data_IF_641715424263
#
_entry.id   IF_641715424263
#
_cell.length_a   1.000
_cell.length_b   1.000
_cell.length_c   1.000
_cell.angle_alpha   90.00
_cell.angle_beta   90.00
_cell.angle_gamma   90.00
#
_symmetry.space_group_name_H-M   'P 1'
#
loop_
_entity.id
_entity.type
_entity.pdbx_description
1 polymer ?
#
# COMPACT_ATOMS: atom_id res chain seq x y z
N UNK A 1 -2.74 10.98 -1.49
CA UNK A 1 -2.48 9.73 -0.59
C UNK A 1 -3.15 8.77 -1.29
N UNK A 2 -2.87 7.45 -1.14
CA UNK A 2 -3.35 6.28 -1.77
C UNK A 2 -3.81 5.71 -0.43
N UNK A 3 -4.93 4.62 -0.84
CA UNK A 3 -5.30 4.17 0.51
C UNK A 3 -4.93 2.47 0.02
N UNK A 4 -4.79 1.69 1.33
CA UNK A 4 -4.15 -0.47 1.09
C UNK A 4 -5.94 -0.52 1.21
N UNK A 5 -5.90 -1.48 0.61
CA UNK A 5 -7.28 -2.63 0.67
C UNK A 5 -7.42 -2.82 2.72
N UNK A 6 -6.49 -2.68 3.11
CA UNK A 6 -6.36 -2.44 4.38
C UNK A 6 -6.89 -0.90 5.42
N UNK A 7 -7.67 -0.56 3.90
CA UNK A 7 -8.17 0.98 5.09
C UNK A 7 -6.76 1.69 5.29
N UNK A 8 -5.50 1.48 5.11
CA UNK A 8 -4.54 2.43 5.54
C UNK A 8 -3.77 3.37 4.89
N UNK A 9 -3.48 4.88 5.13
CA UNK A 9 -3.63 6.08 3.95
C UNK A 9 -1.82 6.26 3.90
N UNK A 10 -1.47 6.21 3.01
CA UNK A 10 0.26 6.39 2.95
C UNK A 10 0.22 7.64 2.14
N UNK A 11 1.34 8.25 1.24
CA UNK A 11 2.02 8.79 0.48
C UNK A 11 1.83 8.07 -0.62
N UNK A 12 1.75 8.52 -1.81
CA UNK A 12 2.14 7.90 -2.64
C UNK A 12 3.13 7.80 -3.25
N UNK A 13 4.24 8.56 -2.84
CA UNK A 13 5.92 8.54 -2.83
C UNK A 13 6.11 7.27 -1.89
N UNK A 14 5.66 7.31 -0.86
CA UNK A 14 6.47 6.82 0.23
C UNK A 14 5.91 5.49 0.47
N UNK A 15 5.20 4.98 -0.15
CA UNK A 15 4.80 3.28 -0.88
C UNK A 15 4.83 2.87 -1.34
N UNK A 16 4.95 3.45 -2.79
CA UNK A 16 5.67 2.77 -4.03
C UNK A 16 6.93 2.78 -3.85
N UNK A 17 7.46 3.46 -3.23
CA UNK A 17 9.38 3.12 -2.64
C UNK A 17 9.18 1.86 -2.02
N UNK A 18 8.30 1.66 -0.67
CA UNK A 18 8.50 0.56 0.19
C UNK A 18 7.84 -0.85 -0.63
N UNK A 19 6.70 -0.81 -1.37
CA UNK A 19 6.47 -1.83 -2.40
C UNK A 19 7.40 -2.22 -3.53
N UNK A 20 8.11 -1.18 -3.37
CA UNK A 20 9.27 -1.51 -4.87
C UNK A 20 10.66 -1.30 -4.12
N UNK A 21 10.47 -1.60 -2.84
CA UNK A 21 12.42 -2.18 -1.88
C UNK A 21 11.64 -3.45 -1.91
N UNK A 22 11.00 -4.05 -1.57
CA UNK A 22 10.75 -5.63 -0.69
C UNK A 22 10.08 -6.03 -1.74
N UNK A 23 10.58 -7.37 -1.55
CA UNK A 23 10.21 -8.51 -2.65
C UNK A 23 8.78 -9.02 -2.82
N UNK A 24 8.21 -9.02 -1.32
CA UNK A 24 6.86 -9.07 -0.80
C UNK A 24 6.01 -7.53 -0.62
N UNK A 25 5.16 -6.90 -1.14
CA UNK A 25 4.26 -5.81 -1.47
C UNK A 25 3.44 -5.84 0.13
N UNK A 26 3.91 -5.46 1.39
CA UNK A 26 3.07 -6.06 2.13
C UNK A 26 2.45 -4.06 3.08
N UNK A 27 1.57 -3.54 3.79
CA UNK A 27 1.25 -2.67 4.11
C UNK A 27 2.09 -2.63 5.65
N UNK A 28 2.60 -1.88 5.75
CA UNK A 28 4.02 -1.23 7.30
C UNK A 28 3.04 -1.44 7.99
N UNK A 29 1.96 -1.20 8.34
CA UNK A 29 1.04 -1.22 9.42
C UNK A 29 0.19 -2.58 9.83
N UNK A 30 -0.24 -3.04 9.35
CA UNK A 30 -1.31 -4.13 9.30
C UNK A 30 -0.12 -5.80 9.16
N UNK A 31 1.17 -5.14 8.25
CA UNK A 31 1.51 -6.55 7.30
C UNK A 31 1.40 -7.38 6.29
N UNK A 32 -0.36 -7.02 6.27
CA UNK A 32 -1.14 -7.83 4.87
C UNK A 32 -0.52 -7.37 3.96
N UNK A 33 -1.16 -8.20 2.70
CA UNK A 33 -0.38 -7.99 1.44
C UNK A 33 -1.09 -6.35 1.14
N UNK A 34 0.01 -5.66 0.57
CA UNK A 34 -0.40 -4.28 0.12
C UNK A 34 -1.10 -4.69 -1.55
N UNK A 35 -2.25 -4.10 -1.56
CA UNK A 35 -3.17 -4.32 -2.29
C UNK A 35 -3.42 -2.54 -2.99
N UNK A 36 -3.72 -2.01 -3.86
CA UNK A 36 -3.82 -0.19 -3.25
C UNK A 36 -5.50 -0.93 -3.97
N UNK A 37 -6.10 -0.05 -3.11
CA UNK A 37 -8.03 0.50 -3.11
C UNK A 37 -8.28 0.48 -4.70
N UNK A 38 -8.31 0.33 -5.11
CA UNK A 38 -8.64 0.52 -6.84
C UNK A 38 -10.38 0.32 -6.83
N UNK A 39 -10.63 2.00 -6.40
CA UNK A 39 -11.80 2.36 -6.65
C UNK A 39 -12.35 2.14 -7.71
N UNK A 40 -12.84 1.31 -8.49
CA UNK A 40 -13.46 0.94 -9.51
C UNK A 40 -14.76 2.54 -9.61
N UNK A 41 -14.33 3.00 -10.06
CA UNK A 41 -15.66 4.04 -10.59
C UNK A 41 -16.46 3.55 -11.70
#
# INVERSE_FOLDING_TARGET
LVWGACTHPFHLHCIVKWTGTQNRAHCPLCRRDWQIQTETQ
#
